data_IF_542849806375
#
_entry.id   IF_542849806375
#
_cell.length_a   1.000
_cell.length_b   1.000
_cell.length_c   1.000
_cell.angle_alpha   90.00
_cell.angle_beta   90.00
_cell.angle_gamma   90.00
#
_symmetry.space_group_name_H-M   'P 1'
#
loop_
_entity.id
_entity.type
_entity.pdbx_description
1 polymer ?
#
# COMPACT_ATOMS: atom_id res chain seq x y z
N UNK A 1 -1.05 25.01 -23.84
CA UNK A 1 -1.34 24.75 -22.53
C UNK A 1 -1.94 24.04 -22.13
N UNK A 2 -1.50 22.76 -21.59
CA UNK A 2 -2.11 21.86 -20.70
C UNK A 2 -3.01 22.04 -19.56
N UNK A 3 -4.53 23.01 -20.15
CA UNK A 3 -5.07 23.20 -18.83
C UNK A 3 -4.99 22.19 -18.05
N UNK A 4 -5.20 22.20 -16.44
CA UNK A 4 -5.18 21.19 -15.68
C UNK A 4 -6.29 21.14 -15.44
N UNK A 5 -7.36 19.56 -15.78
CA UNK A 5 -8.35 19.09 -15.32
C UNK A 5 -8.71 19.25 -14.13
N UNK A 6 -9.34 20.13 -13.44
CA UNK A 6 -10.02 20.10 -11.84
C UNK A 6 -10.76 18.81 -11.69
N UNK A 7 -10.78 18.63 -10.67
CA UNK A 7 -11.42 16.89 -10.53
C UNK A 7 -12.56 17.45 -9.26
N UNK A 8 -13.51 16.90 -9.37
CA UNK A 8 -14.51 17.08 -8.09
C UNK A 8 -14.48 16.07 -7.20
N UNK A 9 -14.70 15.56 -6.15
CA UNK A 9 -14.90 15.13 -4.45
C UNK A 9 -15.27 13.95 -5.27
N UNK A 10 -14.92 12.99 -5.10
CA UNK A 10 -15.48 11.38 -5.80
C UNK A 10 -16.81 11.27 -4.88
N UNK A 11 -16.96 11.36 -3.10
CA UNK A 11 -18.09 11.63 -2.59
C UNK A 11 -19.28 12.57 -3.13
N UNK A 12 -19.87 11.87 -3.73
CA UNK A 12 -21.11 12.76 -4.53
C UNK A 12 -22.10 13.73 -3.49
N UNK A 13 -22.32 13.16 -2.35
CA UNK A 13 -22.39 14.59 -0.96
C UNK A 13 -21.69 15.35 -1.04
N UNK A 14 -20.43 15.92 -1.87
CA UNK A 14 -19.76 16.44 -1.30
C UNK A 14 -19.72 17.41 -2.92
N UNK A 15 -19.56 18.54 -2.85
CA UNK A 15 -19.52 19.73 -4.52
C UNK A 15 -17.82 20.27 -4.39
N UNK A 16 -17.02 20.35 -3.59
CA UNK A 16 -16.13 20.60 -3.64
C UNK A 16 -15.15 20.37 -4.65
N UNK A 17 -14.48 21.26 -4.82
CA UNK A 17 -13.87 21.43 -6.96
C UNK A 17 -12.17 21.33 -6.12
N UNK A 18 -11.51 20.41 -6.95
CA UNK A 18 -9.84 20.42 -6.80
C UNK A 18 -9.24 22.00 -7.53
N UNK A 19 -8.73 22.35 -6.58
CA UNK A 19 -7.77 23.71 -6.93
C UNK A 19 -6.32 23.56 -6.94
N UNK A 20 -5.20 24.16 -7.68
CA UNK A 20 -3.69 24.40 -7.35
C UNK A 20 -3.60 23.96 -6.30
N UNK A 21 -3.89 25.02 -5.26
CA UNK A 21 -3.47 25.21 -3.92
C UNK A 21 -4.16 24.20 -3.42
N UNK A 22 -5.10 23.57 -3.68
CA UNK A 22 -5.58 22.27 -2.87
C UNK A 22 -5.80 20.80 -3.73
N UNK A 23 -4.86 20.14 -4.24
CA UNK A 23 -4.89 18.96 -5.24
C UNK A 23 -5.41 17.97 -4.04
N UNK A 24 -6.61 16.94 -4.81
CA UNK A 24 -7.31 15.99 -3.97
C UNK A 24 -6.34 14.88 -3.85
N UNK A 25 -6.63 14.54 -2.92
CA UNK A 25 -5.53 13.04 -2.94
C UNK A 25 -6.82 11.86 -4.13
N UNK A 26 -5.97 11.61 -4.57
CA UNK A 26 -6.39 9.76 -5.31
C UNK A 26 -6.52 9.26 -4.32
N UNK A 27 -7.58 7.99 -4.39
CA UNK A 27 -7.72 6.64 -3.33
C UNK A 27 -6.26 6.02 -3.77
N UNK A 28 -5.92 5.52 -2.49
CA UNK A 28 -4.21 5.25 -2.58
C UNK A 28 -4.55 3.62 -3.18
N UNK A 29 -5.40 2.61 -2.94
CA UNK A 29 -5.66 1.49 -3.92
C UNK A 29 -5.66 1.48 -5.39
N UNK A 30 -6.78 2.21 -5.66
CA UNK A 30 -7.19 2.02 -7.13
C UNK A 30 -6.53 3.25 -8.27
N UNK A 31 -6.13 4.35 -7.33
CA UNK A 31 -6.03 5.51 -7.91
C UNK A 31 -6.91 6.26 -8.81
N UNK A 32 -8.26 5.57 -9.21
CA UNK A 32 -9.17 6.40 -10.33
C UNK A 32 -10.32 7.30 -9.42
N UNK A 33 -10.52 7.78 -8.43
CA UNK A 33 -11.60 8.50 -7.73
C UNK A 33 -10.63 9.34 -6.72
N UNK A 34 -11.00 11.10 -6.79
CA UNK A 34 -9.99 11.93 -5.71
C UNK A 34 -11.22 11.91 -4.37
N UNK A 35 -10.58 12.57 -3.63
CA UNK A 35 -11.61 13.00 -2.43
C UNK A 35 -10.30 14.36 -1.96
N UNK A 36 -11.34 15.36 -1.64
CA UNK A 36 -11.21 16.31 -0.99
C UNK A 36 -10.32 15.82 0.26
N UNK A 37 -10.93 15.01 0.99
CA UNK A 37 -10.50 14.69 2.32
C UNK A 37 -10.43 13.17 2.64
N UNK A 38 -9.83 12.77 3.46
CA UNK A 38 -9.95 11.19 4.65
C UNK A 38 -11.46 11.29 4.56
N UNK A 39 -12.34 12.00 5.40
CA UNK A 39 -13.67 12.22 5.60
C UNK A 39 -14.83 11.38 4.82
N UNK A 40 -14.85 12.36 3.56
CA UNK A 40 -14.88 12.17 2.16
C UNK A 40 -14.66 10.92 1.80
N UNK A 41 -13.55 10.25 1.53
CA UNK A 41 -13.39 8.88 1.72
C UNK A 41 -14.11 7.82 2.49
N UNK A 42 -13.92 7.74 3.69
CA UNK A 42 -14.71 6.80 4.47
C UNK A 42 -16.18 7.50 4.47
N UNK A 43 -16.57 8.53 4.17
CA UNK A 43 -17.95 8.53 4.01
C UNK A 43 -18.58 7.72 2.42
N UNK A 44 -17.91 8.18 1.44
CA UNK A 44 -18.11 7.33 0.25
C UNK A 44 -17.91 5.61 0.08
N UNK A 45 -17.02 5.23 1.42
CA UNK A 45 -16.23 3.64 1.15
C UNK A 45 -17.29 2.70 0.77
N UNK A 46 -18.70 2.55 1.41
CA UNK A 46 -19.52 1.69 1.39
C UNK A 46 -19.78 1.46 0.02
N UNK A 47 -19.92 2.45 -0.56
CA UNK A 47 -20.07 2.88 -2.21
C UNK A 47 -19.35 2.59 -3.01
N UNK A 48 -17.69 2.83 -2.70
CA UNK A 48 -16.37 2.55 -3.24
C UNK A 48 -16.06 1.27 -3.14
N UNK A 49 -15.79 0.73 -2.18
CA UNK A 49 -15.33 -0.28 -1.90
C UNK A 49 -15.31 -1.51 -2.72
N UNK A 50 -16.79 -2.07 -3.29
CA UNK A 50 -17.33 -3.38 -3.91
C UNK A 50 -16.53 -3.00 -5.20
N UNK A 51 -15.88 -1.73 -5.86
CA UNK A 51 -15.38 -1.53 -7.20
C UNK A 51 -14.23 -1.21 -7.15
N UNK A 52 -13.46 -0.91 -5.96
CA UNK A 52 -11.87 -0.75 -5.77
C UNK A 52 -10.95 -1.80 -6.20
N UNK A 53 -10.28 -1.40 -6.95
CA UNK A 53 -9.28 -2.47 -7.36
C UNK A 53 -8.04 -1.96 -7.48
N UNK A 54 -6.99 -2.41 -7.32
CA UNK A 54 -5.55 -2.06 -6.80
C UNK A 54 -4.84 -1.51 -8.75
N UNK A 55 -4.17 -0.38 -8.65
CA UNK A 55 -3.95 -0.35 -10.33
C UNK A 55 -2.78 -1.99 -10.45
N UNK A 56 -3.17 -2.56 -11.00
CA UNK A 56 -1.75 -3.46 -11.45
C UNK A 56 -1.08 -2.53 -12.53
N UNK A 57 0.47 -2.67 -11.61
CA UNK A 57 1.65 -1.92 -12.29
C UNK A 57 1.60 -2.76 -13.79
N UNK A 58 1.86 -2.39 -14.80
CA UNK A 58 2.14 -2.71 -16.06
C UNK A 58 3.39 -3.55 -16.44
N UNK A 59 4.27 -3.12 -15.68
CA UNK A 59 5.31 -3.10 -15.25
C UNK A 59 5.67 -4.69 -14.20
N UNK A 60 4.69 -4.81 -13.86
CA UNK A 60 4.37 -6.26 -12.85
C UNK A 60 3.55 -7.35 -13.62
N UNK A 61 3.94 -7.44 -14.84
CA UNK A 61 3.93 -8.88 -15.52
C UNK A 61 5.12 -10.02 -15.06
N UNK A 62 4.02 -10.75 -14.24
CA UNK A 62 4.76 -12.27 -12.77
C UNK A 62 5.44 -11.90 -11.59
N UNK A 63 5.00 -11.62 -11.16
CA UNK A 63 5.57 -11.57 -9.41
C UNK A 63 5.05 -12.76 -8.34
N UNK A 64 4.53 -13.89 -9.78
CA UNK A 64 3.99 -15.18 -9.31
C UNK A 64 4.99 -16.36 -9.70
N UNK A 65 5.94 -15.94 -10.55
CA UNK A 65 6.86 -17.03 -11.32
C UNK A 65 8.45 -16.27 -11.05
N UNK A 66 9.09 -15.55 -9.83
CA UNK A 66 10.54 -14.73 -10.14
C UNK A 66 10.53 -16.41 -8.64
N UNK A 67 11.16 -17.24 -9.19
CA UNK A 67 11.99 -17.89 -9.08
C UNK A 67 13.32 -17.07 -7.78
N UNK A 68 13.03 -16.65 -6.85
CA UNK A 68 13.48 -16.39 -6.00
C UNK A 68 14.83 -16.72 -5.60
N UNK A 69 15.95 -16.31 -6.20
CA UNK A 69 16.90 -16.54 -6.41
C UNK A 69 17.37 -17.16 -4.67
N UNK A 70 18.28 -18.24 -4.46
CA UNK A 70 17.60 -19.54 -3.64
C UNK A 70 18.15 -18.73 -2.22
N UNK A 71 17.52 -17.93 -1.21
CA UNK A 71 17.98 -17.59 -0.19
C UNK A 71 18.16 -18.98 0.49
N UNK A 72 19.35 -19.07 0.90
CA UNK A 72 20.06 -20.59 1.15
C UNK A 72 18.61 -20.75 2.96
N UNK A 73 18.25 -22.11 2.80
CA UNK A 73 16.83 -22.43 3.71
C UNK A 73 17.49 -22.16 5.41
N UNK A 74 18.59 -22.02 5.20
CA UNK A 74 19.83 -22.04 6.32
C UNK A 74 19.74 -20.65 6.65
N UNK A 75 19.50 -18.96 5.64
CA UNK A 75 19.14 -18.19 6.35
C UNK A 75 17.37 -18.18 6.37
N UNK A 76 17.21 -18.54 5.96
CA UNK A 76 15.51 -18.29 6.07
C UNK A 76 15.12 -18.99 7.87
N UNK A 77 15.90 -20.05 8.24
CA UNK A 77 15.66 -20.73 9.09
C UNK A 77 15.89 -20.06 10.30
N UNK A 78 17.11 -19.22 10.25
CA UNK A 78 17.48 -18.39 11.16
C UNK A 78 17.11 -17.14 11.41
N UNK A 79 16.01 -16.44 10.40
CA UNK A 79 15.13 -15.71 10.19
C UNK A 79 14.00 -15.61 10.92
N UNK A 80 13.44 -17.04 11.07
CA UNK A 80 12.52 -17.39 11.73
C UNK A 80 13.14 -17.61 13.07
N UNK A 81 14.32 -17.97 13.67
CA UNK A 81 14.42 -18.18 15.06
C UNK A 81 14.51 -16.60 15.66
N UNK A 82 14.94 -16.40 14.80
CA UNK A 82 15.26 -14.85 15.07
C UNK A 82 13.83 -14.19 15.56
N UNK A 83 13.03 -13.76 14.92
CA UNK A 83 11.31 -13.97 14.74
C UNK A 83 10.66 -14.60 16.63
N UNK A 84 11.58 -15.90 16.58
CA UNK A 84 10.91 -16.69 17.46
C UNK A 84 11.34 -16.19 19.02
N UNK A 85 12.78 -15.86 19.21
CA UNK A 85 13.24 -15.02 20.66
C UNK A 85 12.98 -13.69 20.08
N UNK A 86 12.67 -13.13 19.04
CA UNK A 86 11.99 -11.68 19.16
C UNK A 86 10.55 -11.54 20.25
N UNK A 87 9.48 -12.70 19.50
CA UNK A 87 8.70 -13.32 20.29
C UNK A 87 8.57 -13.37 22.57
N UNK A 88 9.53 -13.74 22.18
CA UNK A 88 9.65 -14.49 23.69
C UNK A 88 10.44 -12.98 24.39
N UNK A 89 10.91 -12.14 23.74
CA UNK A 89 11.53 -11.00 23.89
C UNK A 89 13.28 -11.03 24.60
N UNK A 90 13.24 -12.76 23.69
CA UNK A 90 15.23 -13.06 24.00
C UNK A 90 15.82 -12.23 23.09
N UNK A 91 15.78 -10.86 23.23
CA UNK A 91 16.75 -9.83 22.47
C UNK A 91 17.90 -9.90 21.69
N UNK A 92 18.79 -10.16 23.02
CA UNK A 92 20.36 -10.92 22.15
C UNK A 92 20.56 -12.28 21.67
N UNK A 93 19.40 -12.88 21.77
CA UNK A 93 19.26 -13.99 21.12
C UNK A 93 18.62 -14.40 19.38
N UNK A 94 17.92 -12.97 19.59
CA UNK A 94 17.22 -12.37 18.70
C UNK A 94 17.73 -11.93 17.42
N UNK A 95 18.59 -11.10 17.91
CA UNK A 95 19.87 -10.40 17.18
C UNK A 95 21.28 -11.31 16.76
N UNK A 96 21.91 -12.40 17.44
CA UNK A 96 22.05 -12.88 17.54
C UNK A 96 22.34 -13.95 15.97
N UNK A 97 20.57 -14.54 15.79
CA UNK A 97 19.86 -15.44 15.14
C UNK A 97 19.95 -14.51 13.75
N UNK A 98 19.86 -13.16 13.86
CA UNK A 98 19.46 -12.06 12.37
C UNK A 98 20.72 -11.70 11.94
N UNK A 99 21.95 -12.07 12.91
CA UNK A 99 23.33 -11.47 12.35
C UNK A 99 23.65 -12.82 11.79
N UNK A 100 23.63 -13.96 11.79
CA UNK A 100 24.44 -14.95 11.04
C UNK A 100 23.03 -15.07 9.46
N UNK A 101 21.96 -14.90 9.76
CA UNK A 101 21.34 -15.20 8.35
C UNK A 101 21.61 -13.83 7.23
#
# INVERSE_FOLDING_TARGET
>A
LLGAVAMFCGNSACSEKETTDNPFPLCSQCKAIAYCSRKCQKQHWKEHKPHCRPVQDPLQLDSSSTTEPAVSKEAEELKEQGNTHYRKKEFEAALEAYSKA
#
